data_IF_386525799218
#
_entry.id   IF_386525799218
#
_cell.length_a   1.000
_cell.length_b   1.000
_cell.length_c   1.000
_cell.angle_alpha   90.00
_cell.angle_beta   90.00
_cell.angle_gamma   90.00
#
_symmetry.space_group_name_H-M   'P 1'
#
loop_
_entity.id
_entity.type
_entity.pdbx_description
1 polymer ?
#
# COMPACT_ATOMS: atom_id res chain seq x y z
N UNK A 1 19.17 13.76 -5.20
CA UNK A 1 19.69 12.33 -4.96
C UNK A 1 17.87 12.18 -3.92
N UNK A 2 17.35 11.08 -4.72
CA UNK A 2 16.17 10.75 -4.08
C UNK A 2 15.91 9.86 -2.56
N UNK A 3 15.59 10.44 -1.89
CA UNK A 3 15.27 10.03 -0.49
C UNK A 3 14.23 8.58 -0.66
N UNK A 4 14.48 7.59 0.35
CA UNK A 4 13.47 6.55 0.29
C UNK A 4 12.18 6.54 0.31
N UNK A 5 11.57 8.02 1.15
CA UNK A 5 10.32 8.44 0.92
C UNK A 5 9.58 8.81 -0.56
N UNK A 6 10.48 9.52 -0.93
CA UNK A 6 9.88 10.03 -2.69
C UNK A 6 9.83 8.18 -3.49
N UNK A 7 11.19 7.45 -3.62
CA UNK A 7 10.88 6.20 -4.36
C UNK A 7 10.03 5.61 -3.43
N UNK A 8 9.33 5.42 -2.26
CA UNK A 8 8.41 4.34 -2.13
C UNK A 8 7.07 5.17 -1.98
N UNK A 9 7.19 6.63 -2.20
CA UNK A 9 5.88 7.15 -3.03
C UNK A 9 5.59 6.81 -4.50
N UNK A 10 6.96 7.22 -5.10
CA UNK A 10 6.78 6.86 -6.56
C UNK A 10 6.04 5.63 -6.88
N UNK A 11 6.25 4.54 -6.34
CA UNK A 11 6.98 3.62 -6.77
C UNK A 11 4.95 2.95 -6.09
N UNK A 12 4.58 3.75 -5.27
CA UNK A 12 2.71 3.52 -5.07
C UNK A 12 1.87 4.54 -5.94
N UNK A 13 2.95 4.90 -7.02
CA UNK A 13 2.00 5.82 -7.10
C UNK A 13 0.78 5.14 -8.67
N UNK A 14 1.17 3.40 -9.40
CA UNK A 14 0.69 3.28 -10.07
C UNK A 14 -0.29 1.91 -9.70
N UNK A 15 -1.36 2.14 -9.82
CA UNK A 15 -2.33 1.14 -9.39
C UNK A 15 -1.98 -0.34 -9.50
N UNK A 16 -1.44 -0.59 -10.80
CA UNK A 16 -0.84 -1.92 -11.10
C UNK A 16 0.74 -2.43 -9.62
N UNK A 17 1.36 -1.47 -9.32
CA UNK A 17 2.69 -1.64 -8.74
C UNK A 17 1.71 -1.88 -6.93
N UNK A 18 0.35 -0.88 -6.75
CA UNK A 18 -0.21 -1.62 -5.57
C UNK A 18 -0.85 -2.63 -5.84
N UNK A 19 -1.35 -2.85 -6.62
CA UNK A 19 -1.90 -4.22 -6.88
C UNK A 19 -1.30 -5.81 -6.71
N UNK A 20 0.15 -5.44 -7.09
CA UNK A 20 1.14 -6.12 -6.93
C UNK A 20 1.90 -6.32 -5.92
N UNK A 21 1.72 -5.62 -4.85
CA UNK A 21 2.18 -5.21 -3.33
C UNK A 21 0.97 -6.32 -2.44
N UNK A 22 -0.04 -5.91 -2.94
CA UNK A 22 -1.27 -6.69 -2.30
C UNK A 22 -1.21 -8.23 -2.48
N UNK A 23 -0.63 -8.74 -3.69
CA UNK A 23 -0.36 -10.20 -4.05
C UNK A 23 0.48 -10.42 -3.26
N UNK A 24 1.80 -10.06 -3.47
CA UNK A 24 3.02 -10.24 -2.24
C UNK A 24 2.76 -10.28 -0.79
N UNK A 25 1.82 -9.17 0.19
CA UNK A 25 1.23 -9.41 1.18
C UNK A 25 1.04 -10.99 1.55
N UNK A 26 0.42 -11.56 0.62
CA UNK A 26 -0.36 -13.00 0.73
C UNK A 26 0.50 -14.25 0.82
N UNK A 27 1.73 -13.75 0.35
CA UNK A 27 2.73 -14.93 0.56
C UNK A 27 4.04 -14.46 -1.18
N UNK A 28 5.47 -15.03 -1.22
CA UNK A 28 5.43 -15.02 -2.01
C UNK A 28 5.47 -15.36 -3.41
N UNK A 29 5.47 -14.54 -4.39
CA UNK A 29 5.00 -15.43 -5.92
C UNK A 29 5.79 -14.31 -6.73
N UNK A 30 5.76 -15.58 -7.74
CA UNK A 30 6.58 -15.77 -9.17
C UNK A 30 6.27 -14.42 -9.79
N UNK A 31 6.87 -13.84 -10.80
CA UNK A 31 6.73 -13.21 -12.07
C UNK A 31 5.06 -13.51 -12.90
N UNK A 32 5.60 -14.65 -13.33
CA UNK A 32 4.24 -15.57 -13.77
C UNK A 32 2.85 -15.52 -13.16
N UNK A 33 3.00 -15.82 -11.82
CA UNK A 33 1.68 -15.56 -10.62
C UNK A 33 1.58 -14.35 -10.75
N UNK A 34 2.02 -12.99 -10.66
CA UNK A 34 1.72 -11.53 -10.21
C UNK A 34 1.44 -11.33 -11.49
N UNK A 35 1.71 -11.98 -13.07
CA UNK A 35 1.07 -11.38 -13.44
C UNK A 35 -0.50 -11.80 -14.39
N UNK A 36 -0.70 -12.88 -13.46
CA UNK A 36 -1.71 -13.47 -13.92
C UNK A 36 -2.90 -12.36 -13.92
N UNK A 37 -3.43 -12.00 -13.08
CA UNK A 37 -4.73 -11.33 -12.77
C UNK A 37 -4.44 -9.71 -13.66
N UNK A 38 -3.63 -9.28 -14.54
CA UNK A 38 -3.36 -8.13 -15.79
C UNK A 38 -3.52 -8.89 -16.68
N UNK A 39 -4.42 -8.23 -17.38
CA UNK A 39 -4.14 -8.17 -19.18
C UNK A 39 -3.06 -6.93 -19.47
N UNK A 40 -1.56 -8.26 -19.37
CA UNK A 40 -0.53 -7.05 -20.06
C UNK A 40 1.00 -7.79 -20.13
N UNK A 41 1.51 -7.89 -20.68
CA UNK A 41 2.75 -8.42 -21.45
C UNK A 41 3.71 -9.00 -19.65
N UNK A 42 4.42 -9.95 -19.95
CA UNK A 42 5.66 -10.30 -18.65
C UNK A 42 6.50 -9.49 -18.69
N UNK A 43 7.05 -8.70 -19.77
CA UNK A 43 7.78 -7.27 -19.70
C UNK A 43 7.09 -6.36 -19.28
N UNK A 44 5.81 -6.03 -19.35
CA UNK A 44 5.35 -4.91 -18.82
C UNK A 44 5.06 -5.62 -17.18
N UNK A 45 4.80 -6.32 -16.89
CA UNK A 45 4.78 -6.62 -15.19
C UNK A 45 6.26 -6.42 -14.81
N UNK A 46 6.95 -6.94 -15.58
CA UNK A 46 8.95 -6.94 -14.84
C UNK A 46 9.13 -5.36 -15.27
N UNK A 47 8.94 -4.59 -15.60
CA UNK A 47 9.12 -3.35 -15.28
C UNK A 47 8.74 -2.74 -14.04
N UNK A 48 7.27 -3.38 -13.65
CA UNK A 48 6.87 -2.30 -12.64
C UNK A 48 7.50 -2.79 -11.56
N UNK A 49 7.63 -4.62 -11.47
CA UNK A 49 8.73 -5.11 -10.69
C UNK A 49 9.88 -4.26 -10.41
N UNK A 50 11.03 -4.24 -11.45
CA UNK A 50 12.10 -3.32 -11.24
C UNK A 50 11.67 -1.91 -10.37
N UNK A 51 11.07 -1.25 -10.84
CA UNK A 51 10.50 -0.04 -10.07
C UNK A 51 10.45 -0.40 -8.86
N UNK A 52 9.16 -1.46 -8.19
CA UNK A 52 9.63 -1.93 -7.10
C UNK A 52 10.39 -2.48 -5.88
N UNK A 53 11.75 -2.89 -6.79
CA UNK A 53 12.57 -3.26 -6.66
C UNK A 53 13.58 -2.58 -6.31
N UNK A 54 13.77 -1.43 -7.05
CA UNK A 54 14.67 -0.10 -6.94
C UNK A 54 14.18 0.48 -5.60
N UNK A 55 12.60 1.03 -5.21
CA UNK A 55 12.90 1.41 -4.43
C UNK A 55 12.83 0.55 -2.56
N UNK A 56 13.17 -0.69 -3.00
CA UNK A 56 13.12 -1.62 -1.94
C UNK A 56 12.16 -1.89 -1.52
N UNK A 57 10.92 -2.07 -1.71
CA UNK A 57 9.91 -2.77 -1.89
C UNK A 57 9.70 -4.29 -1.61
N UNK A 58 10.47 -4.67 -2.25
CA UNK A 58 10.38 -6.22 -3.16
C UNK A 58 11.83 -6.27 -3.27
N UNK A 59 12.05 -7.81 -3.16
CA UNK A 59 13.46 -8.39 -3.26
C UNK A 59 13.56 -9.71 -4.09
N UNK A 60 13.96 -9.91 -4.35
CA UNK A 60 13.84 -11.36 -5.86
C UNK A 60 15.04 -12.40 -4.79
N UNK A 61 14.49 -13.90 -4.98
CA UNK A 61 15.25 -15.24 -4.53
C UNK A 61 16.39 -15.03 -5.88
N UNK A 62 17.28 -15.79 -4.97
CA UNK A 62 18.97 -15.95 -6.17
C UNK A 62 18.11 -17.61 -6.56
N UNK A 63 16.97 -18.32 -6.58
CA UNK A 63 16.81 -19.18 -7.03
C UNK A 63 16.70 -19.36 -8.49
N UNK A 64 17.89 -19.69 -9.34
CA UNK A 64 17.72 -19.46 -11.19
C UNK A 64 16.50 -19.73 -11.58
N UNK A 65 15.56 -20.54 -11.22
CA UNK A 65 14.54 -20.54 -11.89
C UNK A 65 13.19 -20.25 -11.87
N UNK A 66 12.77 -19.98 -10.48
CA UNK A 66 11.46 -19.43 -9.47
C UNK A 66 11.65 -18.02 -9.30
N UNK A 67 13.06 -17.49 -8.95
CA UNK A 67 13.21 -16.01 -8.65
C UNK A 67 11.88 -15.49 -7.80
N UNK A 68 11.36 -16.23 -6.88
CA UNK A 68 9.90 -15.70 -6.41
C UNK A 68 10.09 -13.96 -5.90
N UNK A 69 9.39 -13.34 -6.49
CA UNK A 69 9.37 -11.78 -5.59
C UNK A 69 8.86 -12.29 -4.10
N UNK A 70 9.03 -11.24 -3.18
CA UNK A 70 8.59 -11.18 -1.51
C UNK A 70 8.80 -9.53 -1.30
N UNK A 71 7.79 -9.58 -1.04
CA UNK A 71 7.53 -8.02 0.11
C UNK A 71 8.65 -8.06 1.13
N UNK A 72 8.82 -6.77 0.92
CA UNK A 72 10.18 -5.82 1.88
C UNK A 72 9.33 -4.62 2.46
N UNK A 73 8.71 -5.31 3.85
CA UNK A 73 7.56 -4.22 4.72
C UNK A 73 8.91 -2.95 5.01
N UNK A 74 9.71 -2.92 5.87
CA UNK A 74 10.43 -1.82 5.99
C UNK A 74 10.17 -0.04 5.10
N UNK A 75 9.81 -0.47 3.92
CA UNK A 75 9.48 1.11 3.56
C UNK A 75 8.48 1.60 3.53
N UNK A 76 7.18 0.60 3.78
CA UNK A 76 6.24 1.27 3.91
C UNK A 76 6.06 1.06 5.47
N UNK A 77 7.01 1.03 6.22
CA UNK A 77 6.83 1.19 7.88
C UNK A 77 7.03 2.87 7.91
N UNK A 78 8.26 2.73 7.46
CA UNK A 78 8.78 4.00 6.98
C UNK A 78 7.65 5.21 6.67
N UNK A 79 6.51 4.89 5.11
CA UNK A 79 5.39 5.93 4.82
C UNK A 79 4.39 5.91 6.23
N UNK A 80 4.03 4.78 6.81
CA UNK A 80 3.62 4.97 7.99
C UNK A 80 3.83 5.75 8.93
N UNK A 81 5.15 5.41 9.36
CA UNK A 81 5.52 6.67 10.09
C UNK A 81 5.40 8.60 9.78
N UNK A 82 5.82 8.57 8.65
CA UNK A 82 5.46 9.91 8.16
C UNK A 82 4.10 9.95 8.10
N UNK A 83 3.05 9.43 7.27
CA UNK A 83 2.18 9.88 7.46
C UNK A 83 1.55 9.82 9.22
N UNK A 84 1.96 9.23 10.02
CA UNK A 84 1.49 9.25 11.65
C UNK A 84 1.43 10.76 12.16
N UNK A 85 2.23 11.31 11.58
CA UNK A 85 2.55 13.03 11.63
C UNK A 85 1.30 13.65 11.37
N UNK A 86 0.64 13.48 10.79
CA UNK A 86 -0.68 13.88 10.43
C UNK A 86 -1.92 13.46 10.93
N UNK A 87 -1.85 11.92 11.67
CA UNK A 87 -2.82 11.35 12.27
C UNK A 87 -4.22 12.35 13.01
N UNK A 88 -3.40 13.47 13.88
CA UNK A 88 -4.41 13.86 14.42
C UNK A 88 -5.83 14.71 13.30
N UNK A 89 -5.37 14.68 12.32
CA UNK A 89 -6.31 15.49 11.39
C UNK A 89 -7.17 14.86 11.09
N UNK A 90 -7.12 13.26 11.14
CA UNK A 90 -8.18 12.50 10.56
C UNK A 90 -9.18 12.13 12.20
N UNK A 91 -8.23 11.82 12.77
CA UNK A 91 -8.48 11.02 14.09
C UNK A 91 -9.86 11.91 14.25
N UNK A 92 -9.68 13.46 14.60
CA UNK A 92 -10.78 14.15 15.28
C UNK A 92 -11.33 14.44 14.39
N UNK A 93 -11.55 13.98 13.10
CA UNK A 93 -12.85 14.01 11.95
C UNK A 93 -13.72 12.87 12.55
N UNK A 94 -12.95 11.42 12.68
CA UNK A 94 -13.16 10.39 12.61
C UNK A 94 -13.77 10.35 14.04
N UNK A 95 -13.13 10.76 15.69
CA UNK A 95 -14.12 11.06 16.85
C UNK A 95 -15.09 11.75 17.00
N UNK A 96 -15.23 12.74 15.91
CA UNK A 96 -16.51 13.46 16.00
C UNK A 96 -17.58 13.02 15.02
N UNK A 97 -17.46 12.15 14.54
CA UNK A 97 -18.66 11.18 13.17
C UNK A 97 -19.06 10.25 14.30
N UNK A 98 -17.83 9.82 15.04
CA UNK A 98 -18.00 8.88 15.93
C UNK A 98 -19.07 8.89 17.06
N UNK A 99 -18.82 10.35 17.93
CA UNK A 99 -19.50 11.10 18.84
C UNK A 99 -21.18 11.56 18.23
N UNK A 100 -20.77 11.89 17.06
CA UNK A 100 -22.46 12.11 16.37
C UNK A 100 -23.43 10.94 16.17
N UNK A 101 -22.44 9.88 15.91
CA UNK A 101 -23.24 8.57 15.51
C UNK A 101 -23.96 8.37 16.92
N UNK A 102 -23.60 8.17 17.96
CA UNK A 102 -23.56 8.11 18.87
C UNK A 102 -24.64 8.57 19.51
N UNK A 103 -24.91 9.97 19.27
CA UNK A 103 -26.07 10.77 19.74
C UNK A 103 -27.24 10.38 19.08
N UNK A 104 -26.97 9.94 17.94
CA UNK A 104 -27.79 9.90 16.89
C UNK A 104 -28.57 8.19 17.55
N UNK A 105 -27.51 7.32 18.12
CA UNK A 105 -28.34 6.04 18.45
C UNK A 105 -28.78 6.25 19.89
N UNK A 106 -28.70 7.11 20.73
CA UNK A 106 -29.74 7.86 21.86
C UNK A 106 -30.49 8.43 21.65
N UNK A 107 -30.81 8.43 20.99
CA UNK A 107 -31.86 9.36 20.23
C UNK A 107 -31.89 10.90 21.22
N UNK A 108 -30.29 11.48 21.02
CA UNK A 108 -30.13 12.82 21.92
C UNK A 108 -30.65 14.02 20.72
N UNK A 109 -31.67 14.85 21.45
CA UNK A 109 -32.26 15.74 20.90
C UNK A 109 -31.41 17.39 20.44
N UNK A 110 -29.88 16.88 20.86
CA UNK A 110 -29.00 18.05 20.53
C UNK A 110 -27.87 17.36 19.82
N UNK A 111 -28.53 16.11 19.09
CA UNK A 111 -27.86 15.29 18.42
C UNK A 111 -28.22 16.60 16.35
N UNK A 112 -26.72 17.09 15.98
CA UNK A 112 -27.12 17.50 14.61
C UNK A 112 -28.10 16.48 13.38
N UNK A 113 -29.15 17.71 13.12
CA UNK A 113 -29.70 16.57 12.25
C UNK A 113 -29.40 16.93 10.70
N UNK A 114 -28.88 16.47 9.72
CA UNK A 114 -28.79 17.14 8.33
C UNK A 114 -29.45 17.30 7.92
#
# INVERSE_FOLDING_TARGET
MTDQLSLTLSALADPTRRGILAQLSEGEATVSELAEPYDMSLAAVSKHLKVLEKAGLISRGKEAQWRPCRLEAEPLRELAGWVENYRRFWDQSLDRLEGYLEALQRGDPDAPKN
#
